data_IF_178622231002
#
_entry.id   IF_178622231002
#
_cell.length_a   1.000
_cell.length_b   1.000
_cell.length_c   1.000
_cell.angle_alpha   90.00
_cell.angle_beta   90.00
_cell.angle_gamma   90.00
#
_symmetry.space_group_name_H-M   'P 1'
#
loop_
_entity.id
_entity.type
_entity.pdbx_description
1 polymer ?
#
# COMPACT_ATOMS: atom_id res chain seq x y z
N UNK A 1 -19.49 -34.39 0.59
CA UNK A 1 -19.92 -33.64 0.57
C UNK A 1 -18.24 -32.79 0.68
N UNK A 2 -18.02 -32.08 -0.76
CA UNK A 2 -17.12 -31.40 -1.06
C UNK A 2 -15.94 -30.68 -0.49
N UNK A 3 -15.00 -32.04 -0.77
CA UNK A 3 -13.23 -31.20 -1.06
C UNK A 3 -13.34 -30.01 -1.92
N UNK A 4 -13.47 -28.98 -1.81
CA UNK A 4 -13.43 -27.75 -2.20
C UNK A 4 -11.80 -26.78 -2.28
N UNK A 5 -10.95 -26.78 -2.94
CA UNK A 5 -9.59 -26.76 -3.50
C UNK A 5 -9.37 -25.74 -2.80
N UNK A 6 -8.30 -25.26 -1.98
CA UNK A 6 -7.51 -23.91 -1.44
C UNK A 6 -6.25 -23.94 -2.92
N UNK A 7 -7.19 -23.53 -4.18
CA UNK A 7 -6.47 -23.08 -5.16
C UNK A 7 -6.07 -21.06 -4.84
N UNK A 8 -4.62 -21.04 -4.60
CA UNK A 8 -4.32 -19.79 -4.43
C UNK A 8 -4.90 -19.30 -6.33
N UNK A 9 -5.99 -18.63 -6.18
CA UNK A 9 -6.24 -18.09 -7.62
C UNK A 9 -5.87 -16.88 -8.06
N UNK A 10 -4.55 -16.81 -8.73
CA UNK A 10 -4.42 -15.84 -9.34
C UNK A 10 -5.12 -14.12 -9.18
N UNK A 11 -5.77 -14.14 -8.76
CA UNK A 11 -6.89 -12.39 -8.55
C UNK A 11 -5.84 -11.38 -9.73
N UNK A 12 -6.17 -11.56 -11.23
CA UNK A 12 -5.70 -10.57 -12.23
C UNK A 12 -6.26 -9.54 -11.85
N UNK A 13 -5.57 -8.58 -11.99
CA UNK A 13 -5.88 -6.91 -11.08
C UNK A 13 -4.81 -6.18 -11.88
N UNK A 14 -5.19 -5.09 -12.11
CA UNK A 14 -4.51 -4.04 -12.61
C UNK A 14 -3.71 -3.58 -11.07
N UNK A 15 -2.37 -3.33 -11.35
CA UNK A 15 -1.34 -2.75 -10.04
C UNK A 15 -1.13 -1.49 -10.59
N UNK A 16 -1.20 -0.70 -8.89
CA UNK A 16 -1.01 0.71 -8.93
C UNK A 16 0.23 1.24 -8.45
N UNK A 17 0.89 1.40 -8.40
CA UNK A 17 1.82 2.09 -7.42
C UNK A 17 1.48 3.76 -6.85
N UNK A 18 1.24 3.51 -5.06
CA UNK A 18 0.94 4.85 -4.65
C UNK A 18 2.33 5.39 -4.12
N UNK A 19 2.63 6.43 -4.64
CA UNK A 19 3.87 6.80 -4.05
C UNK A 19 3.42 8.13 -2.41
N UNK A 20 4.21 8.14 -1.55
CA UNK A 20 3.83 9.36 -0.60
C UNK A 20 4.90 9.40 0.18
N UNK A 21 6.65 9.57 -0.43
CA UNK A 21 7.39 10.07 0.11
C UNK A 21 7.73 11.45 0.00
N UNK A 22 6.88 11.59 -0.65
CA UNK A 22 7.17 13.72 -0.72
C UNK A 22 5.70 13.88 -0.20
N UNK A 23 4.78 13.44 0.47
CA UNK A 23 3.32 14.03 0.14
C UNK A 23 2.65 12.93 0.22
N UNK A 24 1.68 13.24 1.01
CA UNK A 24 0.08 12.35 1.10
C UNK A 24 -0.57 11.99 0.23
N UNK A 25 -0.71 10.64 -0.09
CA UNK A 25 -1.47 10.02 -1.43
C UNK A 25 -2.52 8.83 -0.28
N UNK A 26 -3.53 10.03 0.10
CA UNK A 26 -5.17 8.96 0.44
C UNK A 26 -5.93 9.25 -0.63
N UNK A 27 -6.84 8.47 -0.57
CA UNK A 27 -8.09 8.68 -0.98
C UNK A 27 -9.20 10.03 -1.13
N UNK A 28 -9.66 10.33 -1.48
CA UNK A 28 -10.79 11.76 -1.17
C UNK A 28 -11.59 11.41 0.06
N UNK A 29 -11.74 12.54 1.07
CA UNK A 29 -12.37 12.01 2.27
C UNK A 29 -11.45 11.80 3.48
N UNK A 30 -9.82 11.57 3.12
CA UNK A 30 -9.20 11.66 3.87
C UNK A 30 -9.28 10.28 4.89
N UNK A 31 -9.80 9.22 4.24
CA UNK A 31 -9.89 7.80 5.31
C UNK A 31 -9.10 7.66 6.04
N UNK A 32 -9.76 7.08 7.57
CA UNK A 32 -8.60 7.10 8.83
C UNK A 32 -7.91 8.32 9.38
N UNK A 33 -7.49 9.39 8.69
CA UNK A 33 -7.13 10.74 9.69
C UNK A 33 -5.92 10.65 9.43
N UNK A 34 -5.01 11.76 10.03
CA UNK A 34 -3.88 11.50 10.63
C UNK A 34 -3.39 10.90 12.21
N UNK A 35 -2.79 9.78 11.52
CA UNK A 35 -2.73 9.10 12.98
C UNK A 35 -1.13 9.38 13.52
N UNK A 36 -0.06 10.01 12.51
CA UNK A 36 1.24 9.96 12.51
C UNK A 36 1.60 11.58 12.35
N UNK A 37 1.01 12.80 12.98
CA UNK A 37 2.36 13.37 12.75
C UNK A 37 3.35 13.99 12.07
N UNK A 38 3.39 14.96 11.21
CA UNK A 38 4.92 14.67 10.61
C UNK A 38 5.42 13.79 9.53
N UNK A 39 4.68 12.52 9.36
CA UNK A 39 4.65 11.49 8.52
C UNK A 39 3.49 11.84 7.10
N UNK A 40 3.99 11.50 5.97
CA UNK A 40 3.32 11.16 4.47
C UNK A 40 2.45 9.98 4.58
N UNK A 41 1.38 10.16 4.77
CA UNK A 41 0.62 8.91 4.67
C UNK A 41 0.03 7.79 2.88
N UNK A 42 0.59 6.72 2.87
CA UNK A 42 0.00 6.49 1.68
C UNK A 42 -1.32 5.28 1.48
N UNK A 43 -2.42 5.54 1.05
CA UNK A 43 -3.21 4.16 1.25
C UNK A 43 -3.66 4.19 -0.46
N UNK A 44 -4.05 2.33 -0.20
CA UNK A 44 -4.94 1.84 -1.68
C UNK A 44 -6.19 2.39 -1.79
N UNK A 45 -6.72 2.65 -3.19
CA UNK A 45 -8.08 3.01 -3.08
C UNK A 45 -9.05 1.97 -2.55
N UNK A 46 -10.42 2.66 -2.04
CA UNK A 46 -11.26 2.16 -1.87
C UNK A 46 -11.61 0.88 -2.70
N UNK A 47 -11.65 -0.56 -2.32
CA UNK A 47 -11.82 -1.57 -3.22
C UNK A 47 -10.40 -2.11 -3.67
N UNK A 48 -8.86 -1.49 -3.47
CA UNK A 48 -8.04 -2.04 -3.68
C UNK A 48 -7.23 -2.82 -2.66
N UNK A 49 -6.39 -4.16 -2.92
CA UNK A 49 -5.75 -4.16 -2.01
C UNK A 49 -4.37 -4.07 -2.15
N UNK A 50 -3.74 -4.47 -0.94
CA UNK A 50 -2.00 -3.90 -0.99
C UNK A 50 -1.61 -5.30 -1.05
N UNK A 51 -1.11 -4.72 -2.14
CA UNK A 51 -0.10 -6.23 -2.52
C UNK A 51 1.40 -6.08 -2.45
N UNK A 52 2.39 -5.31 -2.06
CA UNK A 52 3.70 -4.92 -1.95
C UNK A 52 3.64 -3.27 -1.29
N UNK A 53 5.00 -3.42 -0.46
CA UNK A 53 5.81 -2.37 0.11
C UNK A 53 6.79 -1.82 -0.22
N UNK A 54 7.18 -1.06 -1.14
CA UNK A 54 8.84 -0.45 -0.81
C UNK A 54 9.31 0.74 0.22
N UNK A 55 10.36 0.62 0.28
CA UNK A 55 11.19 0.92 1.27
C UNK A 55 12.56 1.41 0.48
N UNK A 56 12.72 2.66 0.70
CA UNK A 56 14.48 2.88 0.16
C UNK A 56 15.33 3.04 1.87
N UNK A 57 16.16 2.19 2.00
CA UNK A 57 17.22 1.89 2.50
C UNK A 57 18.77 2.61 2.19
N UNK A 58 18.87 3.61 2.86
CA UNK A 58 20.25 4.14 2.75
C UNK A 58 21.18 4.14 4.11
N UNK A 59 22.23 3.74 3.95
CA UNK A 59 23.33 3.00 4.86
C UNK A 59 23.67 4.02 5.77
N UNK A 60 23.71 5.37 5.29
CA UNK A 60 23.66 6.33 6.75
C UNK A 60 22.18 6.70 7.40
N UNK A 61 20.87 6.04 6.83
CA UNK A 61 19.99 6.66 7.33
C UNK A 61 19.13 4.98 7.33
N UNK A 62 18.71 4.30 8.90
CA UNK A 62 18.81 3.46 8.95
C UNK A 62 17.09 3.31 8.88
N UNK A 63 16.14 4.83 9.34
CA UNK A 63 14.79 4.76 9.11
C UNK A 63 14.78 4.46 7.95
N UNK A 64 13.60 3.06 7.64
CA UNK A 64 13.16 2.48 6.79
C UNK A 64 11.24 3.07 6.87
N UNK A 65 11.45 4.64 6.11
CA UNK A 65 9.85 4.59 5.43
C UNK A 65 9.86 3.91 4.60
N UNK A 66 8.47 3.71 4.20
CA UNK A 66 7.98 3.18 3.52
C UNK A 66 7.90 4.53 2.03
N UNK A 67 8.50 4.54 1.04
CA UNK A 67 8.37 5.32 0.27
C UNK A 67 6.91 5.11 -0.98
N UNK A 68 6.44 3.89 -0.75
CA UNK A 68 5.63 3.93 -2.16
C UNK A 68 4.72 2.32 -1.82
N UNK A 69 3.21 2.06 -2.01
CA UNK A 69 2.07 1.15 -1.86
C UNK A 69 2.76 0.35 -3.06
N UNK A 70 2.36 -1.04 -3.58
CA UNK A 70 1.45 -1.51 -4.62
C UNK A 70 0.27 -2.04 -4.35
N UNK A 71 -0.71 -1.44 -5.14
CA UNK A 71 -2.07 -2.22 -4.86
C UNK A 71 -2.88 -2.38 -6.20
N UNK A 72 -3.70 -3.62 -5.56
CA UNK A 72 -3.93 -4.17 -7.16
C UNK A 72 -5.91 -4.11 -6.44
N UNK A 73 -6.16 -3.94 -7.92
CA UNK A 73 -7.78 -3.91 -8.27
C UNK A 73 -8.17 -5.45 -7.91
#
# INVERSE_FOLDING_TARGET
MEDGARGGATVGGTRRTVWFDRGDNRPAGNPGGDFASGHHKGQCAVGEHLVGVAYRAWIWSPGKEPDALMCRS
#
